data_IF_595882601458
#
_entry.id   IF_595882601458
#
_cell.length_a   1.000
_cell.length_b   1.000
_cell.length_c   1.000
_cell.angle_alpha   90.00
_cell.angle_beta   90.00
_cell.angle_gamma   90.00
#
_symmetry.space_group_name_H-M   'P 1'
#
loop_
_entity.id
_entity.type
_entity.pdbx_description
1 polymer ?
#
# COMPACT_ATOMS: atom_id res chain seq x y z
N UNK A 1 -3.05 -11.14 -17.10
CA UNK A 1 -2.81 -12.39 -15.64
C UNK A 1 -3.86 -13.03 -16.09
N UNK A 2 -4.08 -14.27 -15.46
CA UNK A 2 -5.49 -14.61 -15.19
C UNK A 2 -5.48 -15.45 -14.02
N UNK A 3 -6.31 -15.07 -12.74
CA UNK A 3 -6.15 -15.35 -11.49
C UNK A 3 -7.42 -16.24 -11.36
N UNK A 4 -7.55 -17.57 -11.01
CA UNK A 4 -8.91 -18.02 -10.35
C UNK A 4 -8.79 -18.02 -9.13
N UNK A 5 -9.76 -17.70 -8.11
CA UNK A 5 -9.86 -17.74 -7.03
C UNK A 5 -11.15 -18.81 -6.49
N UNK A 6 -10.56 -19.53 -5.50
CA UNK A 6 -11.45 -20.09 -5.06
C UNK A 6 -12.67 -19.63 -3.92
N UNK A 7 -13.78 -19.29 -3.69
CA UNK A 7 -14.62 -18.60 -2.54
C UNK A 7 -15.43 -19.24 -2.30
N UNK A 8 -16.00 -19.52 -0.97
CA UNK A 8 -17.22 -19.78 -0.52
C UNK A 8 -18.22 -18.96 -1.08
N UNK A 9 -19.75 -18.93 -1.11
CA UNK A 9 -20.60 -18.18 -1.25
C UNK A 9 -20.59 -16.94 -0.11
N UNK A 10 -20.42 -17.22 0.91
CA UNK A 10 -20.30 -15.90 1.65
C UNK A 10 -19.58 -15.15 1.77
N UNK A 11 -17.80 -15.58 1.38
CA UNK A 11 -17.00 -14.82 1.12
C UNK A 11 -17.29 -14.00 -0.35
N UNK A 12 -17.93 -14.72 -1.14
CA UNK A 12 -18.26 -13.93 -2.42
C UNK A 12 -19.21 -13.18 -2.34
N UNK A 13 -20.35 -13.28 -1.13
CA UNK A 13 -21.32 -12.00 -1.34
C UNK A 13 -20.41 -10.89 -0.62
N UNK A 14 -20.09 -10.85 0.37
CA UNK A 14 -19.19 -9.87 0.94
C UNK A 14 -18.41 -9.13 -0.17
N UNK A 15 -17.59 -9.76 -1.33
CA UNK A 15 -16.76 -9.18 -2.28
C UNK A 15 -17.17 -8.63 -3.12
N UNK A 16 -18.68 -9.47 -3.22
CA UNK A 16 -19.20 -8.69 -4.01
C UNK A 16 -20.38 -7.29 -3.98
N UNK A 17 -20.44 -6.90 -2.43
CA UNK A 17 -21.38 -6.40 -1.77
C UNK A 17 -20.59 -4.93 -1.82
N UNK A 18 -19.12 -5.22 -1.27
CA UNK A 18 -17.95 -4.35 -1.25
C UNK A 18 -17.77 -3.65 -2.94
N UNK A 19 -17.66 -4.51 -3.92
CA UNK A 19 -17.59 -4.13 -4.87
C UNK A 19 -18.63 -2.90 -5.33
N UNK A 20 -20.15 -3.44 -5.29
CA UNK A 20 -21.08 -2.24 -5.98
C UNK A 20 -20.74 -1.19 -4.87
N UNK A 21 -20.03 -1.16 -3.39
CA UNK A 21 -20.54 -0.12 -2.75
C UNK A 21 -19.63 0.91 -3.38
N UNK A 22 -18.15 0.62 -3.85
CA UNK A 22 -17.21 1.29 -4.47
C UNK A 22 -17.84 1.44 -5.82
N UNK A 23 -18.55 1.31 -6.50
CA UNK A 23 -19.12 1.47 -8.10
C UNK A 23 -18.31 0.91 -8.77
N UNK A 24 -17.12 -0.71 -8.38
CA UNK A 24 -16.14 -1.39 -9.34
C UNK A 24 -16.87 -2.78 -9.43
N UNK A 25 -16.01 -3.00 -10.84
CA UNK A 25 -16.39 -5.17 -10.95
C UNK A 25 -15.47 -5.57 -9.87
N UNK A 26 -15.61 -6.59 -9.67
CA UNK A 26 -15.35 -7.39 -8.54
C UNK A 26 -13.64 -7.84 -8.91
N UNK A 27 -13.16 -8.39 -10.02
CA UNK A 27 -12.09 -8.53 -10.34
C UNK A 27 -10.79 -7.12 -9.81
N UNK A 28 -11.57 -6.11 -10.19
CA UNK A 28 -11.27 -4.90 -10.09
C UNK A 28 -10.60 -4.97 -8.60
N UNK A 29 -11.88 -4.83 -7.73
CA UNK A 29 -11.69 -4.67 -6.00
C UNK A 29 -10.37 -5.83 -5.77
N UNK A 30 -10.30 -7.02 -6.21
CA UNK A 30 -9.86 -7.83 -6.13
C UNK A 30 -8.37 -7.87 -6.36
N UNK A 31 -8.05 -6.96 -7.77
CA UNK A 31 -7.24 -6.48 -8.24
C UNK A 31 -6.40 -5.46 -7.27
N UNK A 32 -7.11 -4.37 -6.82
CA UNK A 32 -6.40 -3.28 -6.00
C UNK A 32 -6.39 -3.81 -4.52
N UNK A 33 -7.04 -4.92 -3.70
CA UNK A 33 -6.70 -5.27 -2.52
C UNK A 33 -5.65 -5.72 -2.78
N UNK A 34 -5.11 -6.72 -4.03
CA UNK A 34 -4.28 -7.67 -4.44
C UNK A 34 -2.72 -6.51 -4.05
N UNK A 35 -2.42 -5.72 -5.15
CA UNK A 35 -2.02 -4.56 -5.28
C UNK A 35 -1.09 -3.94 -3.78
N UNK A 36 -2.61 -3.27 -3.08
CA UNK A 36 -2.31 -2.98 -2.16
C UNK A 36 -1.95 -3.32 -0.76
N UNK A 37 -2.24 -4.50 -0.45
CA UNK A 37 -1.26 -5.77 0.58
C UNK A 37 0.28 -6.08 -0.03
N UNK A 38 0.40 -6.12 -1.16
CA UNK A 38 2.00 -6.08 -1.78
C UNK A 38 2.74 -4.27 -1.77
N UNK A 39 2.23 -3.38 -1.88
CA UNK A 39 2.53 -2.08 -1.37
C UNK A 39 2.79 -1.99 -0.08
N UNK A 40 1.92 -2.35 0.84
CA UNK A 40 1.88 -2.26 2.41
C UNK A 40 3.17 -2.87 2.67
N UNK A 41 3.20 -4.21 2.20
CA UNK A 41 4.36 -5.04 2.69
C UNK A 41 5.88 -4.67 2.39
N UNK A 42 5.73 -3.84 0.82
CA UNK A 42 7.02 -3.31 0.55
C UNK A 42 7.52 -2.13 1.16
N UNK A 43 6.11 -0.85 1.31
CA UNK A 43 6.74 0.21 1.70
C UNK A 43 7.21 -0.09 3.76
N UNK A 44 6.64 -0.97 4.33
CA UNK A 44 7.03 -1.35 5.35
C UNK A 44 8.38 -1.81 5.55
N UNK A 45 8.98 -2.65 4.32
CA UNK A 45 10.56 -3.03 4.33
C UNK A 45 11.14 -2.34 4.29
N UNK A 46 10.87 -1.47 3.36
CA UNK A 46 11.54 -0.21 3.26
C UNK A 46 11.45 0.93 4.33
N UNK A 47 10.57 1.16 4.95
CA UNK A 47 10.08 1.84 6.03
C UNK A 47 11.62 1.28 7.24
N UNK A 48 11.19 0.34 6.89
CA UNK A 48 12.29 -0.18 8.42
C UNK A 48 13.85 -0.40 7.47
N UNK A 49 14.35 -0.11 6.05
CA UNK A 49 15.32 -0.33 5.89
C UNK A 49 16.08 1.29 6.51
N UNK A 50 15.36 2.25 5.89
CA UNK A 50 15.65 3.29 5.77
C UNK A 50 15.59 3.82 7.26
N UNK A 51 14.39 3.39 8.93
CA UNK A 51 14.67 3.33 9.83
C UNK A 51 15.87 3.20 10.66
N UNK A 52 16.63 1.76 10.02
CA UNK A 52 18.18 1.48 10.99
C UNK A 52 19.08 2.15 10.02
N UNK A 53 18.63 2.36 8.86
CA UNK A 53 20.06 3.48 8.21
C UNK A 53 20.16 4.88 9.41
N UNK A 54 18.69 5.53 9.47
CA UNK A 54 18.32 6.26 10.56
C UNK A 54 19.55 6.67 11.44
N UNK A 55 19.05 5.25 12.10
CA UNK A 55 19.77 4.89 13.84
C UNK A 55 21.22 5.00 13.46
N UNK A 56 21.62 4.24 12.07
CA UNK A 56 23.07 4.15 12.48
C UNK A 56 23.74 5.53 11.55
N UNK A 57 22.96 6.67 11.69
CA UNK A 57 23.62 7.51 11.18
C UNK A 57 24.14 7.76 9.63
N UNK A 58 23.64 6.81 8.96
CA UNK A 58 24.00 6.36 7.23
C UNK A 58 22.90 7.03 6.38
N UNK A 59 21.93 7.78 6.99
CA UNK A 59 21.18 8.46 6.30
C UNK A 59 21.08 10.15 6.73
N UNK A 60 20.47 10.65 5.61
CA UNK A 60 20.77 12.05 5.41
C UNK A 60 19.17 12.56 6.08
N UNK A 61 19.17 13.06 7.05
CA UNK A 61 17.76 13.51 7.36
C UNK A 61 17.92 14.79 7.57
N UNK A 62 16.87 15.76 7.08
CA UNK A 62 16.95 17.20 7.33
C UNK A 62 15.54 17.82 8.48
N UNK A 63 16.00 18.76 9.16
CA UNK A 63 14.84 19.56 9.71
C UNK A 63 13.47 20.31 8.97
N UNK A 64 12.40 20.31 9.49
CA UNK A 64 11.44 20.93 9.22
C UNK A 64 12.26 21.84 8.35
N UNK A 65 12.75 22.98 8.76
CA UNK A 65 13.12 24.16 8.12
C UNK A 65 14.20 24.50 7.52
N UNK A 66 14.83 23.13 7.18
CA UNK A 66 16.01 22.55 6.60
C UNK A 66 15.25 22.18 4.90
N UNK A 67 14.00 21.66 5.39
CA UNK A 67 13.43 20.68 4.20
C UNK A 67 12.47 21.81 3.27
N UNK A 68 11.89 22.72 4.09
CA UNK A 68 11.55 23.77 3.46
C UNK A 68 11.97 24.75 2.47
N UNK A 69 13.30 24.99 2.80
CA UNK A 69 14.54 26.12 2.58
C UNK A 69 14.78 25.16 1.23
N UNK A 70 14.93 23.85 0.97
CA UNK A 70 14.97 22.95 0.27
C UNK A 70 14.19 22.54 -0.81
N UNK A 71 12.79 22.92 -0.77
CA UNK A 71 11.85 22.67 -1.71
C UNK A 71 11.35 24.42 -1.84
N UNK A 72 12.08 25.37 -1.39
CA UNK A 72 11.65 26.21 -1.76
C UNK A 72 10.16 27.22 -1.00
N UNK A 73 9.79 26.58 -0.65
CA UNK A 73 8.43 26.58 0.10
C UNK A 73 8.92 27.97 1.73
#
# INVERSE_FOLDING_TARGET
>A
MNVTIRMTDEQRKIADSYAKCEGISLSEAIKRAFFEAIEDEYDLAEAKEVSERIKNGTEKTYSLDEAERLMGL
#
